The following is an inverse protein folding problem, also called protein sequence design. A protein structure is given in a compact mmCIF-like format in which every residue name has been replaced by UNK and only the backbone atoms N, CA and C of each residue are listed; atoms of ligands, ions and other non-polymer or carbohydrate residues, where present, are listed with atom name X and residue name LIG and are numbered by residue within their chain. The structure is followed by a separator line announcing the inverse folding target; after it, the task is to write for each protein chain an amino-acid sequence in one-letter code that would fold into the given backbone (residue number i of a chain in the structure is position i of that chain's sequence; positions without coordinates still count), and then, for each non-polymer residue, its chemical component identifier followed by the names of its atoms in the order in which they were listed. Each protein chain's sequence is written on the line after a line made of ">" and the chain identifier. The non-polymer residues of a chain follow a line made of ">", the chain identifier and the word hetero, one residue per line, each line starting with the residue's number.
data_IF_363467445787
#
_entry.id   IF_363467445787
#
_cell.length_a   1.000
_cell.length_b   1.000
_cell.length_c   1.000
_cell.angle_alpha   90.00
_cell.angle_beta   90.00
_cell.angle_gamma   90.00
#
_symmetry.space_group_name_H-M   'P 1'
#
loop_
_entity.id
_entity.type
_entity.pdbx_description
1 polymer ?
#
# COMPACT_ATOMS: atom_id res chain seq x y z
N UNK A 1 -0.94 -31.46 14.95
CA UNK A 1 -1.15 -29.61 14.48
C UNK A 1 0.37 -29.13 13.25
N UNK A 2 0.80 -29.81 12.27
CA UNK A 2 1.54 -29.96 11.41
C UNK A 2 2.08 -28.20 11.28
N UNK A 3 3.24 -27.58 11.67
CA UNK A 3 4.08 -26.69 11.53
C UNK A 3 4.70 -26.79 9.94
N UNK A 4 3.70 -26.28 8.77
CA UNK A 4 4.03 -26.15 7.72
C UNK A 4 5.88 -25.65 7.40
N UNK A 5 6.88 -25.68 6.40
CA UNK A 5 8.22 -25.49 6.25
C UNK A 5 8.30 -23.88 5.81
N UNK A 6 8.75 -23.53 5.57
CA UNK A 6 9.26 -22.32 5.24
C UNK A 6 9.42 -21.81 4.06
N UNK A 7 8.80 -20.75 3.35
CA UNK A 7 8.51 -20.08 2.25
C UNK A 7 7.74 -20.90 1.27
N UNK A 8 6.52 -21.05 1.82
CA UNK A 8 5.09 -21.50 1.04
C UNK A 8 4.26 -20.08 0.93
N UNK A 9 4.22 -19.41 -0.01
CA UNK A 9 3.49 -18.34 0.25
C UNK A 9 1.86 -18.63 -0.74
N UNK A 10 1.12 -17.65 0.07
CA UNK A 10 -0.76 -18.34 -0.56
C UNK A 10 -0.70 -17.45 -1.71
N UNK A 11 -1.13 -17.92 -2.70
CA UNK A 11 -1.71 -17.18 -3.75
C UNK A 11 -2.77 -17.41 -4.14
N UNK A 12 -4.23 -16.33 -3.27
CA UNK A 12 -5.43 -16.13 -3.50
C UNK A 12 -5.19 -14.34 -4.49
N UNK A 13 -6.43 -13.89 -4.78
CA UNK A 13 -6.17 -12.48 -5.53
C UNK A 13 -6.51 -11.82 -4.53
N UNK A 14 -6.96 -11.79 -3.28
CA UNK A 14 -7.25 -10.77 -2.26
C UNK A 14 -5.97 -10.18 -2.19
N UNK A 15 -5.26 -9.30 -2.09
CA UNK A 15 -3.89 -8.99 -2.10
C UNK A 15 -3.60 -8.29 -0.83
N UNK A 16 -2.29 -8.94 0.36
CA UNK A 16 -2.16 -8.74 1.11
C UNK A 16 -1.05 -9.55 1.12
N UNK A 17 0.37 -9.17 1.20
CA UNK A 17 1.58 -10.03 1.17
C UNK A 17 2.68 -9.84 1.64
N UNK A 18 2.25 -10.06 3.49
CA UNK A 18 3.59 -10.08 4.07
C UNK A 18 4.51 -11.13 3.78
N UNK A 19 5.47 -11.04 3.27
CA UNK A 19 6.11 -12.16 2.76
C UNK A 19 8.01 -12.33 2.89
N UNK A 20 8.67 -12.69 3.53
CA UNK A 20 10.15 -12.67 3.89
C UNK A 20 10.90 -13.66 2.18
N UNK A 21 10.95 -12.50 1.91
CA UNK A 21 11.65 -13.09 0.34
C UNK A 21 13.63 -12.97 0.46
N UNK A 22 14.09 -13.86 0.49
CA UNK A 22 15.84 -14.27 0.36
C UNK A 22 16.02 -13.57 2.28
N UNK A 23 16.41 -12.37 1.96
CA UNK A 23 17.04 -11.75 3.65
C UNK A 23 16.14 -10.26 3.61
N UNK A 24 15.10 -9.95 2.88
CA UNK A 24 13.96 -8.98 3.60
C UNK A 24 12.74 -9.32 3.45
N UNK A 25 12.10 -8.43 4.01
CA UNK A 25 10.81 -8.37 4.29
C UNK A 25 10.27 -7.47 3.21
N UNK A 26 9.06 -8.29 2.93
CA UNK A 26 8.25 -7.29 1.88
C UNK A 26 6.93 -7.37 2.23
N UNK A 27 6.49 -5.64 2.66
CA UNK A 27 5.55 -5.45 2.86
C UNK A 27 4.69 -4.81 2.11
N UNK A 28 3.67 -5.77 1.76
CA UNK A 28 2.17 -5.25 0.61
C UNK A 28 1.41 -5.33 1.88
N UNK A 29 0.52 -4.21 2.45
CA UNK A 29 -0.21 -4.28 3.21
C UNK A 29 -1.28 -2.94 3.55
N UNK A 30 -2.69 -3.32 3.11
CA UNK A 30 -3.48 -2.61 3.49
C UNK A 30 -4.56 -3.24 4.27
N UNK A 31 -4.94 -2.85 4.98
CA UNK A 31 -5.61 -3.92 6.24
C UNK A 31 -7.19 -3.65 5.65
N UNK A 32 -8.01 -2.62 5.61
CA UNK A 32 -9.65 -2.23 4.33
C UNK A 32 -9.53 -3.78 3.31
N UNK A 33 -8.30 -3.78 2.56
CA UNK A 33 -8.50 -4.69 1.14
C UNK A 33 -8.42 -5.76 2.14
N UNK A 34 -8.66 -6.40 3.35
CA UNK A 34 -8.20 -7.88 4.02
C UNK A 34 -9.42 -7.71 4.55
N UNK A 35 -9.99 -6.95 5.13
CA UNK A 35 -11.47 -7.19 5.93
C UNK A 35 -12.75 -7.67 4.96
N UNK A 36 -12.60 -8.04 3.96
CA UNK A 36 -13.26 -7.91 2.94
C UNK A 36 -14.69 -6.91 3.05
N UNK A 37 -14.40 -5.61 3.36
CA UNK A 37 -15.68 -4.91 3.51
C UNK A 37 -16.18 -3.92 2.10
N UNK A 38 -14.97 -4.56 1.33
CA UNK A 38 -15.60 -3.92 -0.24
C UNK A 38 -15.05 -4.26 -0.93
N UNK A 39 -16.15 -5.14 -2.20
CA UNK A 39 -15.83 -5.93 -3.37
C UNK A 39 -14.72 -4.81 -4.67
N UNK A 40 -13.81 -6.13 -5.16
CA UNK A 40 -12.97 -6.17 -6.11
C UNK A 40 -13.92 -5.16 -7.23
N UNK A 41 -12.94 -4.61 -8.37
CA UNK A 41 -13.14 -4.30 -9.48
C UNK A 41 -14.58 -4.85 -10.00
N UNK A 42 -14.22 -6.36 -10.12
CA UNK A 42 -15.30 -7.47 -10.73
C UNK A 42 -16.41 -7.71 -9.67
N UNK A 43 -16.69 -6.64 -8.57
CA UNK A 43 -17.68 -7.37 -7.86
C UNK A 43 -17.68 -7.99 -7.20
N UNK A 44 -16.74 -9.30 -6.67
CA UNK A 44 -16.64 -10.16 -5.71
C UNK A 44 -16.09 -9.98 -4.52
N UNK A 45 -16.24 -10.47 -3.24
CA UNK A 45 -15.65 -10.31 -1.94
C UNK A 45 -14.73 -10.58 -1.68
N UNK A 46 -13.43 -10.24 -0.87
CA UNK A 46 -12.71 -11.67 -0.39
C UNK A 46 -13.28 -11.99 0.77
N UNK A 47 -12.92 -13.50 0.84
CA UNK A 47 -13.19 -14.41 2.10
C UNK A 47 -12.99 -13.26 3.00
N UNK A 48 -13.80 -13.63 4.25
CA UNK A 48 -14.07 -12.67 5.19
C UNK A 48 -12.86 -13.69 6.15
N UNK A 49 -12.13 -12.74 7.41
CA UNK A 49 -10.59 -13.13 7.62
C UNK A 49 -10.61 -14.33 8.81
N UNK A 50 -9.77 -15.05 9.03
CA UNK A 50 -10.44 -15.72 10.41
C UNK A 50 -10.03 -14.59 11.53
N UNK A 51 -10.62 -15.61 12.83
CA UNK A 51 -10.25 -14.51 14.13
C UNK A 51 -8.70 -14.57 14.19
N UNK A 52 -8.04 -15.69 13.87
CA UNK A 52 -6.15 -15.35 13.64
C UNK A 52 -5.75 -14.42 12.90
N UNK A 53 -6.34 -14.31 11.53
CA UNK A 53 -6.05 -13.34 10.47
C UNK A 53 -6.46 -12.37 10.86
N UNK A 54 -7.56 -11.76 11.89
CA UNK A 54 -7.54 -10.39 12.04
C UNK A 54 -6.87 -10.15 13.32
N UNK A 55 -6.46 -10.94 14.32
CA UNK A 55 -5.12 -10.77 15.35
C UNK A 55 -3.83 -10.20 14.60
N UNK A 56 -3.41 -11.12 13.63
CA UNK A 56 -1.93 -11.25 13.05
C UNK A 56 -2.24 -9.50 12.37
N UNK A 57 -3.42 -8.86 11.37
CA UNK A 57 -3.88 -7.46 11.18
C UNK A 57 -3.62 -6.52 12.12
N UNK A 58 -3.78 -7.34 13.41
CA UNK A 58 -4.17 -6.17 14.40
C UNK A 58 -2.61 -6.21 15.08
N UNK A 59 -1.79 -6.80 15.40
CA UNK A 59 -0.67 -6.79 15.67
C UNK A 59 0.61 -6.41 14.17
N UNK A 60 0.08 -6.13 13.76
CA UNK A 60 0.75 -5.44 12.15
C UNK A 60 0.78 -4.26 12.68
N UNK A 61 -0.73 -3.76 12.74
CA UNK A 61 -0.99 -2.32 12.73
C UNK A 61 -0.31 -1.58 14.20
N UNK A 62 -0.27 -2.29 15.11
CA UNK A 62 -0.01 -2.31 16.49
C UNK A 62 1.23 -1.54 16.94
N UNK A 63 2.12 -2.82 15.83
CA UNK A 63 3.82 -2.52 15.59
C UNK A 63 4.07 -1.50 14.83
N UNK A 64 2.83 -1.23 13.95
CA UNK A 64 3.41 0.32 12.94
C UNK A 64 3.10 1.25 13.76
N UNK A 65 2.00 1.32 14.40
CA UNK A 65 1.92 2.40 15.19
C UNK A 65 3.05 2.87 16.88
N UNK A 66 3.41 1.63 17.33
CA UNK A 66 4.72 1.85 18.23
C UNK A 66 5.78 2.17 17.59
N UNK A 67 6.31 1.59 16.54
CA UNK A 67 7.30 2.46 15.96
C UNK A 67 7.23 3.14 14.61
N UNK A 68 6.20 4.27 14.65
CA UNK A 68 6.12 5.21 13.74
C UNK A 68 7.00 6.26 13.32
N UNK A 69 7.44 6.61 12.87
CA UNK A 69 8.05 8.09 12.84
C UNK A 69 7.41 8.90 12.26
N UNK A 70 6.93 10.12 12.84
CA UNK A 70 6.03 11.68 12.07
C UNK A 70 7.15 12.52 11.26
N UNK A 71 6.87 12.60 10.14
CA UNK A 71 7.37 13.71 9.31
C UNK A 71 7.05 15.04 9.03
N UNK A 72 7.54 16.12 9.45
CA UNK A 72 6.43 17.58 9.19
C UNK A 72 7.27 17.69 8.01
N UNK A 73 6.30 17.86 7.00
CA UNK A 73 6.60 18.58 5.65
C UNK A 73 6.80 19.62 5.34
N UNK A 74 7.28 20.53 4.91
CA UNK A 74 7.28 21.69 4.34
C UNK A 74 7.48 21.83 2.93
N UNK A 75 6.97 23.04 2.08
CA UNK A 75 6.38 23.59 0.71
C UNK A 75 8.08 22.69 0.38
N UNK A 76 8.14 21.57 -0.94
CA UNK A 76 9.59 21.57 -1.42
C UNK A 76 10.66 20.51 -0.71
N UNK A 77 10.21 20.51 0.38
CA UNK A 77 10.52 18.72 1.00
C UNK A 77 10.43 17.71 0.13
N UNK A 78 11.13 16.59 -0.29
CA UNK A 78 11.18 15.63 -0.74
C UNK A 78 11.17 14.39 0.10
N UNK A 79 10.51 13.61 0.07
CA UNK A 79 10.67 11.99 0.48
C UNK A 79 10.93 10.97 -0.64
N UNK A 80 11.91 10.48 -0.31
CA UNK A 80 12.26 8.83 -0.44
C UNK A 80 11.78 7.65 0.35
N UNK A 81 10.78 7.22 -0.36
CA UNK A 81 9.89 6.00 0.81
C UNK A 81 10.55 4.56 -0.18
N UNK A 82 11.27 3.77 0.52
CA UNK A 82 11.34 2.39 -0.09
C UNK A 82 9.78 1.47 0.08
N UNK A 83 8.86 1.60 -0.72
CA UNK A 83 7.49 1.10 -0.68
C UNK A 83 7.41 -0.33 -0.21
N UNK A 84 8.48 -1.03 -0.91
CA UNK A 84 8.40 -2.67 -0.14
C UNK A 84 8.79 -2.95 1.27
N UNK A 85 9.86 -2.01 2.12
CA UNK A 85 9.91 -2.06 2.95
C UNK A 85 9.51 -1.28 4.08
N UNK A 86 8.67 -0.13 3.93
CA UNK A 86 7.97 0.66 4.87
C UNK A 86 6.57 0.80 4.71
N UNK A 87 5.81 0.82 5.26
CA UNK A 87 4.46 1.37 5.69
C UNK A 87 4.47 2.78 5.85
N UNK A 88 3.98 3.44 5.25
CA UNK A 88 3.48 5.14 5.11
C UNK A 88 2.19 4.78 5.39
N UNK A 89 1.36 5.91 6.10
CA UNK A 89 0.88 6.49 6.34
C UNK A 89 0.21 8.22 6.39
N UNK A 90 -0.96 8.96 6.53
CA UNK A 90 -1.15 10.03 6.63
C UNK A 90 -2.04 10.04 7.76
N UNK A 91 -1.91 11.07 8.52
CA UNK A 91 -2.60 11.78 9.53
C UNK A 91 -4.02 12.25 9.13
N UNK A 92 -4.96 12.41 10.03
CA UNK A 92 -6.33 12.79 9.59
C UNK A 92 -6.34 14.53 9.10
N UNK A 93 -6.91 15.49 8.48
CA UNK A 93 -6.57 16.76 8.21
C UNK A 93 -7.78 16.99 7.59
N UNK A 94 -7.84 18.56 7.39
CA UNK A 94 -8.99 19.24 6.70
C UNK A 94 -8.29 19.96 5.86
N UNK A 95 -8.73 20.74 4.49
CA UNK A 95 -8.50 21.45 3.61
C UNK A 95 -9.30 22.83 4.31
N UNK A 96 -8.42 24.03 4.02
CA UNK A 96 -9.43 25.29 3.81
C UNK A 96 -9.71 25.47 2.34
N UNK A 97 -10.20 26.46 1.43
CA UNK A 97 -9.86 27.08 0.57
C UNK A 97 -8.43 28.07 0.37
N UNK A 98 -8.09 28.36 1.43
CA UNK A 98 -6.38 29.12 1.52
C UNK A 98 -5.49 27.88 1.75
N UNK A 99 -5.81 26.74 2.38
CA UNK A 99 -4.82 25.63 2.62
C UNK A 99 -5.26 24.59 2.24
N UNK A 100 -4.85 24.05 1.27
CA UNK A 100 -4.45 22.72 0.97
C UNK A 100 -3.47 21.81 0.31
N UNK A 101 -3.78 20.72 1.30
CA UNK A 101 -2.60 20.12 0.86
C UNK A 101 -2.22 19.51 -0.26
N UNK A 102 -1.15 19.78 -0.95
CA UNK A 102 -1.08 19.28 -2.30
C UNK A 102 0.39 18.06 -2.36
N UNK A 103 0.39 17.38 -2.93
CA UNK A 103 1.53 16.55 -2.55
C UNK A 103 1.36 15.69 -4.10
N UNK A 104 2.86 16.28 -5.36
CA UNK A 104 3.44 15.17 -5.85
C UNK A 104 4.23 13.83 -5.71
N UNK A 105 3.49 12.72 -6.40
CA UNK A 105 4.37 11.38 -5.86
C UNK A 105 4.98 10.61 -7.43
N UNK A 106 5.65 10.35 -7.27
CA UNK A 106 6.61 9.55 -8.37
C UNK A 106 6.68 8.15 -8.09
N UNK A 107 6.51 7.16 -8.91
CA UNK A 107 7.35 6.05 -8.50
C UNK A 107 8.54 5.89 -9.50
N UNK A 108 9.60 5.34 -8.82
CA UNK A 108 10.85 5.20 -8.77
C UNK A 108 11.48 3.49 -8.94
N UNK A 109 12.22 3.07 -9.98
CA UNK A 109 12.73 1.76 -10.21
C UNK A 109 14.19 1.44 -10.15
N UNK A 110 14.91 1.48 -9.73
CA UNK A 110 16.39 1.15 -10.52
C UNK A 110 16.49 0.00 -10.39
N UNK A 111 16.85 -0.51 -11.81
CA UNK A 111 17.04 -2.06 -11.99
C UNK A 111 17.72 -3.09 -11.70
N UNK A 112 19.42 -1.92 -10.83
CA UNK A 112 20.20 -2.61 -10.60
C UNK A 112 20.16 -3.12 -8.73
N UNK A 113 19.30 -2.27 -7.98
CA UNK A 113 19.06 -2.38 -7.09
C UNK A 113 17.37 -2.53 -6.42
N UNK A 114 16.70 -3.62 -7.37
CA UNK A 114 15.57 -3.94 -7.27
C UNK A 114 15.63 -4.91 -6.10
N UNK A 115 14.83 -4.95 -5.65
CA UNK A 115 14.77 -6.55 -5.22
C UNK A 115 13.88 -7.37 -5.75
N UNK A 116 13.99 -8.67 -5.69
CA UNK A 116 13.16 -9.75 -6.21
C UNK A 116 11.99 -9.71 -5.43
N UNK A 117 11.16 -9.97 -6.25
CA UNK A 117 9.15 -10.33 -6.08
C UNK A 117 9.08 -11.07 -6.24
N UNK A 118 7.93 -11.47 -5.33
CA UNK A 118 7.31 -12.78 -5.42
C UNK A 118 6.32 -12.80 -6.94
N UNK A 119 6.12 -13.61 -7.53
CA UNK A 119 5.21 -13.85 -8.57
C UNK A 119 4.04 -13.27 -8.35
N UNK A 120 3.02 -13.32 -7.62
CA UNK A 120 2.17 -12.12 -6.87
C UNK A 120 1.98 -11.44 -6.85
N UNK A 121 3.17 -10.47 -6.85
CA UNK A 121 3.66 -9.09 -6.92
C UNK A 121 3.77 -8.61 -8.10
N UNK A 122 4.36 -9.43 -9.34
CA UNK A 122 5.40 -9.14 -10.52
C UNK A 122 4.42 -8.80 -11.38
N UNK A 123 2.83 -8.51 -11.44
CA UNK A 123 1.90 -8.35 -12.46
C UNK A 123 1.87 -6.86 -12.09
N UNK A 124 1.48 -6.38 -11.27
CA UNK A 124 1.01 -4.97 -10.70
C UNK A 124 2.25 -4.83 -11.01
N UNK A 125 3.47 -4.69 -10.35
CA UNK A 125 4.89 -4.07 -10.40
C UNK A 125 5.14 -3.58 -12.28
N UNK A 126 5.21 -5.01 -12.76
CA UNK A 126 5.58 -4.76 -14.14
C UNK A 126 4.42 -4.09 -15.20
N UNK A 127 3.38 -3.71 -14.42
CA UNK A 127 2.23 -2.61 -15.18
C UNK A 127 2.74 -1.67 -14.49
N UNK A 128 3.27 -0.81 -13.63
CA UNK A 128 3.69 0.37 -13.25
C UNK A 128 4.65 0.96 -13.65
N UNK A 129 5.64 0.45 -14.11
CA UNK A 129 6.51 0.37 -15.29
C UNK A 129 7.13 -0.15 -16.35
N UNK A 130 5.87 0.17 -16.90
CA UNK A 130 5.60 -0.52 -18.59
C UNK A 130 6.04 0.79 -19.01
N UNK A 131 6.90 1.01 -19.84
CA UNK A 131 7.44 1.67 -20.87
C UNK A 131 6.72 2.28 -21.82
N UNK A 132 6.06 1.65 -22.35
CA UNK A 132 5.20 1.61 -23.22
C UNK A 132 3.47 2.70 -22.79
N UNK A 133 3.24 2.78 -21.75
CA UNK A 133 2.51 3.54 -21.12
C UNK A 133 2.42 5.42 -21.44
N UNK A 134 1.65 6.03 -21.61
CA UNK A 134 1.47 6.69 -21.96
C UNK A 134 1.56 7.47 -20.37
N UNK A 135 3.05 9.10 -20.86
CA UNK A 135 3.15 9.73 -19.75
C UNK A 135 2.56 10.90 -19.63
N UNK A 136 1.84 10.52 -18.13
CA UNK A 136 1.23 11.42 -17.45
C UNK A 136 1.66 12.80 -16.41
N UNK A 137 2.02 13.95 -16.74
CA UNK A 137 2.30 14.56 -15.51
C UNK A 137 1.72 15.59 -14.97
N UNK A 138 1.12 14.92 -13.33
CA UNK A 138 -0.17 15.85 -12.80
C UNK A 138 0.81 16.76 -11.78
N UNK A 139 1.72 17.42 -12.50
CA UNK A 139 2.22 18.41 -11.87
C UNK A 139 1.52 20.25 -11.02
N UNK A 140 0.94 20.19 -11.90
CA UNK A 140 -0.15 21.11 -12.10
C UNK A 140 -1.45 20.79 -11.04
N UNK A 141 -1.75 21.84 -10.07
CA UNK A 141 -3.19 21.23 -9.40
C UNK A 141 -4.20 21.14 -10.73
N UNK A 142 -4.78 19.82 -11.37
CA UNK A 142 -6.03 19.83 -12.30
C UNK A 142 -7.28 20.38 -10.95
N UNK A 143 -8.55 20.25 -11.44
CA UNK A 143 -9.38 20.78 -11.13
C UNK A 143 -9.48 19.21 -10.59
N UNK A 144 -9.65 19.17 -8.91
CA UNK A 144 -10.30 17.76 -8.35
C UNK A 144 -11.25 17.26 -9.44
N UNK A 145 -10.95 16.29 -9.58
CA UNK A 145 -11.99 15.32 -10.18
C UNK A 145 -12.60 15.04 -9.37
N UNK A 146 -14.20 15.41 -9.02
CA UNK A 146 -14.65 15.23 -8.01
C UNK A 146 -15.67 13.69 -7.87
N UNK A 147 -14.67 12.38 -8.32
CA UNK A 147 -14.98 11.30 -7.58
C UNK A 147 -15.69 11.07 -6.29
N UNK A 148 -16.48 10.50 -6.06
CA UNK A 148 -17.22 10.01 -4.57
C UNK A 148 -16.59 9.41 -4.17
N UNK A 149 -15.74 10.64 -2.98
CA UNK A 149 -14.86 9.60 -2.17
C UNK A 149 -15.60 9.04 -1.24
N UNK A 150 -15.33 7.49 -1.26
CA UNK A 150 -16.14 6.81 -0.47
C UNK A 150 -15.22 7.16 0.85
N UNK A 151 -15.55 7.98 1.96
CA UNK A 151 -15.13 8.32 2.98
C UNK A 151 -16.21 7.39 3.94
N UNK A 152 -15.44 5.99 4.09
CA UNK A 152 -15.53 5.44 5.14
C UNK A 152 -14.68 5.71 6.21
N UNK A 153 -15.83 6.39 7.14
CA UNK A 153 -15.33 6.35 8.30
C UNK A 153 -15.77 4.62 9.20
N UNK A 154 -15.00 4.11 9.76
CA UNK A 154 -15.13 2.68 10.30
C UNK A 154 -14.73 2.83 11.31
N UNK A 155 -14.72 2.28 12.57
CA UNK A 155 -14.37 1.90 14.14
C UNK A 155 -13.07 2.09 13.99
#
# INVERSE_FOLDING_TARGET
>A
MSLRPPGQMFSKPWRVQIGILTRHIILNFGRIHLMATEPADDGTFAPKPTAKQVEALDLVQQLAEKYQLSLEMEPGDVAFINNLGILHAREEFSDTPENTRYLVRMWLKNMDKAWRLPRTLKRGNDRTYDETAEEIWNVLPAPRVAFKIREKYGP
#
